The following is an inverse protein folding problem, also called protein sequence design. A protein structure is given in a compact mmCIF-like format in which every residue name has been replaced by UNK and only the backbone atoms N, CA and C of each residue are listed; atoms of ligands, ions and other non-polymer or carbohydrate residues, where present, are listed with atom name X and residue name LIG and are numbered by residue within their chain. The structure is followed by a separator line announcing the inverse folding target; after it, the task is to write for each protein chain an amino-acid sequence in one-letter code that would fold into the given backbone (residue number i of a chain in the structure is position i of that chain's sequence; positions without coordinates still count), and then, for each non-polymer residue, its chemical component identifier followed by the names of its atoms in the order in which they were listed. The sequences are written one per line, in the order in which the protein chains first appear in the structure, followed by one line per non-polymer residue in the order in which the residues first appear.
data_IF_889777321262
#
_entry.id   IF_889777321262
#
_cell.length_a   1.000
_cell.length_b   1.000
_cell.length_c   1.000
_cell.angle_alpha   90.00
_cell.angle_beta   90.00
_cell.angle_gamma   90.00
#
_symmetry.space_group_name_H-M   'P 1'
#
loop_
_entity.id
_entity.type
_entity.pdbx_description
1 polymer ?
#
# COMPACT_ATOMS: atom_id res chain seq x y z
N UNK A 1 14.97 2.79 -45.74
CA UNK A 1 12.99 2.33 -46.03
C UNK A 1 12.58 2.48 -44.29
N UNK A 2 12.46 3.53 -43.53
CA UNK A 2 11.67 3.26 -42.48
C UNK A 2 10.50 3.44 -42.26
N UNK A 3 9.95 2.61 -41.39
CA UNK A 3 8.59 2.00 -41.11
C UNK A 3 8.43 3.25 -40.33
N UNK A 4 7.04 4.31 -40.86
CA UNK A 4 6.51 5.14 -39.99
C UNK A 4 5.35 4.57 -39.01
N UNK A 5 5.49 4.57 -37.75
CA UNK A 5 4.31 3.60 -37.40
C UNK A 5 3.23 4.77 -37.23
N UNK A 6 2.14 3.99 -37.73
CA UNK A 6 1.05 4.97 -37.75
C UNK A 6 -0.03 4.07 -36.74
N UNK A 7 -0.40 4.41 -35.52
CA UNK A 7 -1.03 4.15 -34.73
C UNK A 7 -2.49 3.55 -35.35
N UNK A 8 -2.35 2.61 -35.10
CA UNK A 8 -4.52 1.91 -35.63
C UNK A 8 -5.28 2.92 -34.43
N UNK A 9 -5.84 3.90 -34.83
CA UNK A 9 -7.18 4.47 -34.03
C UNK A 9 -8.24 3.66 -33.69
N UNK A 10 -8.24 2.67 -32.61
CA UNK A 10 -9.53 1.96 -32.15
C UNK A 10 -9.53 3.39 -30.92
N UNK A 11 -10.53 4.02 -31.60
CA UNK A 11 -11.25 4.83 -29.66
C UNK A 11 -11.12 4.27 -28.69
N UNK A 12 -10.55 4.57 -27.62
CA UNK A 12 -10.43 3.59 -26.77
C UNK A 12 -11.51 4.09 -25.92
N UNK A 13 -12.25 2.73 -25.92
CA UNK A 13 -13.49 2.37 -25.03
C UNK A 13 -13.81 2.85 -23.30
N UNK A 14 -14.51 3.68 -22.80
CA UNK A 14 -14.42 4.41 -21.70
C UNK A 14 -13.81 3.24 -20.79
N UNK A 15 -12.73 3.54 -20.19
CA UNK A 15 -11.71 3.19 -19.12
C UNK A 15 -12.84 2.75 -18.01
N UNK A 16 -13.28 1.60 -18.04
CA UNK A 16 -13.89 0.80 -16.71
C UNK A 16 -13.52 1.68 -15.56
N UNK A 17 -14.48 2.43 -14.70
CA UNK A 17 -14.09 2.21 -13.11
C UNK A 17 -14.94 2.01 -12.10
N UNK A 18 -14.31 1.53 -11.26
CA UNK A 18 -14.84 0.44 -10.29
C UNK A 18 -13.87 -0.22 -9.76
N UNK A 19 -14.06 -0.33 -8.18
CA UNK A 19 -12.75 -2.40 -7.82
C UNK A 19 -12.98 -3.15 -8.54
N UNK A 20 -11.51 -3.03 -9.23
CA UNK A 20 -11.57 -4.83 -10.33
C UNK A 20 -10.94 -5.56 -8.82
N UNK A 21 -10.95 -7.37 -9.79
CA UNK A 21 -10.86 -8.20 -9.37
C UNK A 21 -9.62 -7.91 -8.21
N UNK A 22 -9.10 -7.37 -8.44
CA UNK A 22 -7.18 -7.32 -7.37
C UNK A 22 -7.69 -6.28 -6.55
N UNK A 23 -8.94 -5.35 -6.77
CA UNK A 23 -8.99 -4.47 -5.21
C UNK A 23 -9.93 -5.50 -4.71
N UNK A 24 -10.64 -6.04 -4.90
CA UNK A 24 -11.75 -7.11 -4.42
C UNK A 24 -10.87 -8.18 -3.88
N UNK A 25 -9.77 -8.70 -4.46
CA UNK A 25 -8.98 -10.03 -3.46
C UNK A 25 -7.94 -8.96 -2.65
N UNK A 26 -8.07 -8.00 -3.16
CA UNK A 26 -6.95 -7.41 -1.55
C UNK A 26 -7.81 -7.06 -0.40
N UNK A 27 -9.00 -6.53 -0.85
CA UNK A 27 -10.18 -6.78 0.50
C UNK A 27 -10.16 -7.88 1.69
N UNK A 28 -10.55 -8.96 0.41
CA UNK A 28 -10.94 -10.18 1.13
C UNK A 28 -9.18 -10.23 1.75
N UNK A 29 -8.24 -10.42 1.22
CA UNK A 29 -7.05 -10.51 2.11
C UNK A 29 -6.87 -9.66 3.34
N UNK A 30 -7.33 -8.46 3.18
CA UNK A 30 -7.53 -7.34 4.59
C UNK A 30 -8.35 -8.06 5.30
N UNK A 31 -9.72 -8.80 5.46
CA UNK A 31 -10.50 -9.10 6.42
C UNK A 31 -9.86 -9.94 7.54
N UNK A 32 -9.55 -10.73 7.42
CA UNK A 32 -8.21 -11.57 8.75
C UNK A 32 -7.57 -10.06 9.49
N UNK A 33 -7.65 -9.15 9.63
CA UNK A 33 -6.71 -7.79 9.67
C UNK A 33 -7.82 -6.96 10.48
N UNK A 34 -8.85 -6.88 9.91
CA UNK A 34 -9.87 -6.32 10.12
C UNK A 34 -10.78 -6.70 11.21
N UNK A 35 -11.19 -8.20 11.21
CA UNK A 35 -11.41 -8.77 12.19
C UNK A 35 -10.67 -8.62 13.66
N UNK A 36 -9.54 -8.64 13.60
CA UNK A 36 -8.35 -8.88 14.48
C UNK A 36 -8.62 -7.13 15.20
N UNK A 37 -8.41 -6.19 14.64
CA UNK A 37 -8.69 -4.74 14.78
C UNK A 37 -10.34 -4.81 15.53
N UNK A 38 -11.02 -5.30 14.76
CA UNK A 38 -12.39 -5.23 15.27
C UNK A 38 -12.47 -5.51 17.08
N UNK A 39 -11.72 -6.72 17.51
CA UNK A 39 -12.13 -7.89 18.65
C UNK A 39 -10.83 -6.79 19.57
N UNK A 40 -9.80 -6.38 18.78
CA UNK A 40 -8.95 -5.79 19.54
C UNK A 40 -9.93 -4.46 20.09
N UNK A 41 -10.46 -3.44 19.17
CA UNK A 41 -11.46 -2.24 19.88
C UNK A 41 -12.31 -2.46 20.37
N UNK A 42 -13.10 -4.10 20.38
CA UNK A 42 -14.34 -4.23 21.27
C UNK A 42 -13.84 -4.76 22.64
N UNK A 43 -12.52 -5.30 22.65
CA UNK A 43 -11.82 -5.55 24.03
C UNK A 43 -11.54 -4.54 24.74
N UNK A 44 -10.91 -3.36 24.24
CA UNK A 44 -10.27 -2.18 24.87
C UNK A 44 -11.32 -1.07 25.24
N UNK A 45 -12.44 -1.36 24.02
CA UNK A 45 -13.73 -0.47 24.62
C UNK A 45 -14.47 -1.13 25.67
N UNK A 46 -14.22 -2.33 25.93
CA UNK A 46 -14.85 -2.99 27.56
C UNK A 46 -14.18 -2.90 28.44
N UNK A 47 -12.95 -2.73 28.16
CA UNK A 47 -12.20 -2.71 29.43
C UNK A 47 -11.84 -1.12 29.96
N UNK A 48 -12.29 -0.17 29.28
CA UNK A 48 -12.08 1.25 29.54
C UNK A 48 -13.52 1.40 29.95
N UNK A 49 -14.37 0.94 29.14
CA UNK A 49 -15.98 1.46 29.72
C UNK A 49 -16.56 0.60 30.30
N UNK A 50 -16.28 -0.09 31.21
CA UNK A 50 -17.31 -1.99 31.69
C UNK A 50 -18.82 -1.52 32.17
N UNK A 51 -19.18 -0.12 32.11
CA UNK A 51 -20.27 -0.49 32.24
C UNK A 51 -20.52 0.98 31.79
N UNK A 52 -22.08 1.87 31.18
CA UNK A 52 -22.67 0.67 30.96
C UNK A 52 -22.30 0.10 29.64
N UNK A 53 -22.95 -1.15 29.87
CA UNK A 53 -22.51 -2.51 28.56
C UNK A 53 -22.57 -1.49 26.63
N UNK A 54 -23.31 -0.85 26.44
CA UNK A 54 -23.74 -0.08 25.64
C UNK A 54 -22.73 0.97 24.98
N UNK A 55 -21.93 1.67 25.68
CA UNK A 55 -20.51 2.04 25.73
C UNK A 55 -19.61 1.44 24.76
N UNK A 56 -19.33 0.49 24.85
CA UNK A 56 -18.29 -0.37 24.45
C UNK A 56 -18.84 0.02 23.08
N UNK A 57 -20.02 -1.08 22.63
CA UNK A 57 -20.59 -0.63 21.51
C UNK A 57 -21.00 0.85 20.53
N UNK A 58 -21.14 1.60 21.36
CA UNK A 58 -20.69 2.72 20.85
C UNK A 58 -19.22 3.08 20.20
N UNK A 59 -18.41 2.84 20.80
CA UNK A 59 -17.07 2.70 20.40
C UNK A 59 -16.75 1.90 19.31
N UNK A 60 -17.13 0.88 19.33
CA UNK A 60 -17.16 0.27 18.22
C UNK A 60 -17.63 0.71 16.40
N UNK A 61 -18.72 1.16 16.88
CA UNK A 61 -19.88 1.44 15.67
C UNK A 61 -18.85 2.95 15.03
N UNK A 62 -18.63 4.03 16.43
CA UNK A 62 -17.62 4.62 16.16
C UNK A 62 -16.56 4.58 15.01
N UNK A 63 -15.12 3.55 15.61
CA UNK A 63 -14.20 3.31 15.25
C UNK A 63 -14.90 2.55 13.51
N UNK A 64 -15.51 1.83 13.31
CA UNK A 64 -16.71 1.43 11.97
C UNK A 64 -16.60 2.55 10.96
N UNK A 65 -17.44 3.23 11.64
CA UNK A 65 -17.88 4.51 11.21
C UNK A 65 -16.64 5.54 10.22
N UNK A 66 -15.63 5.29 11.21
CA UNK A 66 -14.39 6.35 11.26
C UNK A 66 -13.67 6.21 9.90
N UNK A 67 -13.81 4.72 9.22
CA UNK A 67 -12.97 4.65 7.80
C UNK A 67 -13.76 5.16 6.39
N UNK A 68 -15.22 6.06 7.56
CA UNK A 68 -15.59 6.99 6.29
C UNK A 68 -14.60 8.61 6.27
N UNK A 69 -13.78 8.55 6.95
CA UNK A 69 -12.66 9.94 7.47
C UNK A 69 -11.85 9.05 5.96
N UNK A 70 -11.31 8.16 5.77
CA UNK A 70 -10.65 8.15 4.61
C UNK A 70 -10.80 8.41 3.29
N UNK A 71 -12.05 9.17 3.05
CA UNK A 71 -12.46 9.11 1.81
C UNK A 71 -12.58 10.90 2.03
N UNK A 72 -12.47 11.91 3.04
CA UNK A 72 -12.05 13.63 3.35
C UNK A 72 -11.05 13.36 2.80
N UNK A 73 -10.98 14.63 2.25
CA UNK A 73 -9.80 15.28 1.18
C UNK A 73 -8.06 15.46 2.02
N UNK A 74 -9.32 16.20 3.35
CA UNK A 74 -8.12 17.06 4.35
C UNK A 74 -7.23 15.81 5.43
N UNK A 75 -8.33 14.19 5.35
CA UNK A 75 -7.39 13.50 6.31
C UNK A 75 -6.87 12.70 5.20
N UNK A 76 -6.85 12.29 4.23
CA UNK A 76 -5.74 11.80 3.24
C UNK A 76 -4.57 12.76 2.78
N UNK A 77 -4.66 14.15 2.95
CA UNK A 77 -3.85 14.92 2.84
C UNK A 77 -2.62 15.05 4.71
N UNK A 78 -3.43 14.86 5.15
CA UNK A 78 -2.22 14.49 6.50
C UNK A 78 -1.84 13.34 6.48
N UNK A 79 -2.56 12.23 6.67
CA UNK A 79 -2.16 10.93 6.19
C UNK A 79 -0.94 10.94 5.17
N UNK A 80 -0.78 11.78 3.64
CA UNK A 80 0.18 11.47 2.91
C UNK A 80 1.38 12.10 3.54
N UNK A 81 0.84 13.15 4.09
CA UNK A 81 1.88 14.07 4.74
C UNK A 81 2.89 13.46 6.03
N UNK A 82 2.02 12.98 7.00
CA UNK A 82 2.83 12.02 8.14
C UNK A 82 3.33 10.83 8.10
N UNK A 83 2.60 10.29 7.28
CA UNK A 83 3.38 8.73 6.83
C UNK A 83 4.42 7.93 5.64
N UNK A 84 4.18 9.37 4.96
CA UNK A 84 5.18 9.01 3.47
C UNK A 84 5.83 9.63 3.18
N UNK A 85 6.38 11.11 4.10
CA UNK A 85 7.57 12.24 3.89
C UNK A 85 7.13 13.35 2.95
N UNK A 86 5.61 12.67 2.39
CA UNK A 86 5.27 13.37 1.12
C UNK A 86 5.19 15.22 1.46
N UNK A 87 5.32 15.83 0.50
CA UNK A 87 5.03 17.41 0.48
C UNK A 87 4.29 17.34 -1.00
N UNK A 88 3.53 18.96 -0.83
CA UNK A 88 3.14 19.60 -2.14
C UNK A 88 4.07 19.91 -2.86
N UNK A 89 4.13 19.69 -4.28
CA UNK A 89 5.30 20.48 -5.59
C UNK A 89 5.34 21.72 -4.98
N UNK A 90 6.94 22.07 -5.27
CA UNK A 90 6.94 23.40 -5.50
C UNK A 90 6.36 24.08 -6.72
N UNK A 91 6.45 25.62 -6.80
CA UNK A 91 5.91 26.24 -8.05
C UNK A 91 6.59 25.82 -9.29
N UNK A 92 8.14 25.54 -8.67
CA UNK A 92 8.90 24.78 -10.32
C UNK A 92 8.09 23.06 -10.63
N UNK A 93 7.86 22.76 -9.84
CA UNK A 93 7.98 21.32 -9.31
C UNK A 93 6.15 21.21 -10.43
N UNK A 94 5.51 21.82 -9.86
CA UNK A 94 4.20 22.15 -10.23
C UNK A 94 3.99 22.20 -12.06
N UNK A 95 5.03 23.55 -12.15
CA UNK A 95 4.59 23.82 -13.28
C UNK A 95 5.21 22.83 -14.49
N UNK A 96 6.20 21.71 -13.95
CA UNK A 96 6.38 20.45 -14.71
C UNK A 96 5.23 19.48 -14.83
N UNK A 97 4.94 19.26 -14.00
CA UNK A 97 3.90 18.21 -13.24
C UNK A 97 2.20 18.15 -13.87
N UNK A 98 1.92 19.24 -14.14
CA UNK A 98 0.68 20.12 -14.02
C UNK A 98 0.21 19.85 -15.60
N UNK A 99 1.15 20.13 -16.64
CA UNK A 99 0.82 19.98 -17.84
C UNK A 99 0.90 18.31 -18.29
N UNK A 100 1.57 17.40 -17.94
CA UNK A 100 2.15 16.10 -17.92
C UNK A 100 0.58 15.17 -17.09
N UNK A 101 0.12 15.81 -16.24
CA UNK A 101 -0.55 15.43 -15.50
C UNK A 101 -2.27 15.41 -16.13
N UNK A 102 -2.80 16.30 -16.56
CA UNK A 102 -3.22 16.89 -17.43
C UNK A 102 -3.47 15.98 -19.11
N UNK A 103 -2.43 16.27 -19.60
CA UNK A 103 -2.66 15.32 -20.66
C UNK A 103 -2.96 13.83 -20.49
N UNK A 104 -2.30 13.12 -19.35
CA UNK A 104 -2.58 11.83 -19.00
C UNK A 104 -4.22 11.79 -18.53
N UNK A 105 -4.94 12.75 -17.93
CA UNK A 105 -5.74 13.08 -17.08
C UNK A 105 -6.66 12.85 -18.35
N UNK A 106 -6.56 13.46 -19.26
CA UNK A 106 -7.45 13.71 -20.46
C UNK A 106 -7.72 12.77 -21.43
N UNK A 107 -6.44 12.05 -21.44
CA UNK A 107 -6.33 10.41 -22.22
C UNK A 107 -7.17 9.65 -21.55
N UNK A 108 -7.57 9.48 -20.43
CA UNK A 108 -8.33 8.44 -19.74
C UNK A 108 -9.22 9.15 -19.12
N UNK A 109 -10.15 10.15 -20.05
CA UNK A 109 -11.05 11.44 -19.63
C UNK A 109 -12.01 11.49 -18.27
N UNK A 110 -10.70 11.74 -17.56
CA UNK A 110 -10.79 11.87 -15.82
C UNK A 110 -10.94 13.52 -16.03
N UNK A 111 -11.33 14.21 -15.05
CA UNK A 111 -11.14 15.70 -14.52
C UNK A 111 -9.79 15.08 -13.48
N UNK A 112 -8.59 16.32 -13.66
CA UNK A 112 -7.44 16.39 -13.35
C UNK A 112 -7.88 16.80 -11.56
N UNK A 113 -8.12 17.60 -11.14
CA UNK A 113 -8.84 18.14 -10.09
C UNK A 113 -9.03 17.07 -9.14
N UNK A 114 -9.47 15.87 -9.92
CA UNK A 114 -9.81 14.90 -8.81
C UNK A 114 -9.01 14.40 -8.11
N UNK A 115 -7.68 14.73 -8.32
CA UNK A 115 -6.36 14.09 -7.70
C UNK A 115 -5.64 14.78 -7.36
N UNK A 116 -5.14 14.58 -6.05
CA UNK A 116 -3.69 15.74 -6.12
C UNK A 116 -2.28 15.20 -6.09
N UNK A 117 -1.85 15.79 -6.57
CA UNK A 117 -0.19 15.61 -7.15
C UNK A 117 0.82 16.14 -5.77
N UNK A 118 1.32 15.06 -5.36
CA UNK A 118 2.17 15.14 -3.82
C UNK A 118 3.60 14.72 -4.52
N UNK A 119 4.91 15.20 -4.01
CA UNK A 119 6.32 15.00 -4.08
C UNK A 119 6.95 14.24 -3.32
N UNK A 120 7.47 12.87 -3.35
CA UNK A 120 8.07 12.14 -1.96
C UNK A 120 9.71 12.38 -2.24
N UNK A 121 9.75 12.81 -1.06
CA UNK A 121 11.63 13.18 -1.29
C UNK A 121 12.64 12.55 -1.31
N UNK A 122 12.25 11.02 -1.07
CA UNK A 122 13.08 9.99 -1.14
C UNK A 122 13.74 9.95 -2.72
N UNK A 123 15.13 9.49 -2.22
CA UNK A 123 15.92 9.41 -3.73
C UNK A 123 16.08 7.96 -4.47
N UNK A 124 14.76 7.05 -4.25
CA UNK A 124 14.46 5.99 -5.19
C UNK A 124 13.93 6.50 -6.29
N UNK A 125 13.99 6.11 -7.56
CA UNK A 125 12.69 6.47 -8.84
C UNK A 125 11.88 5.24 -8.27
N UNK A 126 10.99 5.99 -7.95
CA UNK A 126 9.01 5.32 -7.61
C UNK A 126 8.32 6.47 -7.79
N UNK A 127 7.18 6.26 -8.19
CA UNK A 127 6.12 6.92 -7.88
C UNK A 127 4.72 5.44 -6.89
N UNK A 128 3.71 6.13 -6.44
CA UNK A 128 2.79 5.29 -5.79
C UNK A 128 1.46 6.22 -5.78
N UNK A 129 0.69 5.96 -5.89
CA UNK A 129 -1.03 5.57 -5.61
C UNK A 129 -0.87 5.96 -3.78
N UNK A 130 -1.18 7.15 -3.00
CA UNK A 130 -0.66 6.93 -1.52
C UNK A 130 -2.47 7.47 -1.51
N UNK A 131 -3.32 6.79 -1.02
CA UNK A 131 -4.80 7.17 -1.05
C UNK A 131 -5.49 7.19 -1.85
N UNK A 132 -7.09 7.94 -1.52
CA UNK A 132 -8.15 7.63 -3.14
C UNK A 132 -7.97 8.59 -3.73
N UNK A 133 -7.57 9.60 -3.67
CA UNK A 133 -7.10 11.07 -4.73
C UNK A 133 -5.63 11.50 -4.84
N UNK A 134 -4.55 10.92 -3.87
CA UNK A 134 -3.37 11.18 -4.22
C UNK A 134 -2.62 10.31 -4.82
N UNK A 135 -1.61 11.29 -5.96
CA UNK A 135 -0.73 10.94 -6.97
C UNK A 135 0.44 11.23 -6.56
N UNK A 136 1.23 10.45 -5.70
CA UNK A 136 2.87 10.78 -5.40
C UNK A 136 4.17 10.31 -6.41
N UNK A 137 4.70 11.33 -6.74
CA UNK A 137 5.67 10.73 -7.94
C UNK A 137 7.10 11.22 -6.75
N UNK A 138 8.22 10.40 -6.58
CA UNK A 138 9.32 10.64 -6.30
C UNK A 138 10.07 11.52 -7.31
N UNK A 139 11.52 12.47 -6.09
CA UNK A 139 11.83 13.61 -6.51
C UNK A 139 13.05 13.21 -7.88
N UNK A 140 13.55 11.84 -7.93
CA UNK A 140 14.21 11.60 -9.12
C UNK A 140 13.20 11.30 -10.37
N UNK A 141 11.90 10.94 -10.10
CA UNK A 141 10.99 10.45 -11.04
C UNK A 141 10.69 11.88 -11.72
N UNK A 142 11.04 13.45 -11.17
CA UNK A 142 11.22 14.31 -11.96
C UNK A 142 11.71 14.74 -13.33
N UNK A 143 13.21 14.15 -12.75
CA UNK A 143 14.35 14.35 -13.90
C UNK A 143 14.11 13.44 -14.87
N UNK A 144 12.78 12.56 -15.22
CA UNK A 144 12.89 12.00 -16.51
C UNK A 144 12.15 12.53 -17.43
N UNK A 145 12.41 12.15 -18.72
CA UNK A 145 11.88 12.82 -19.84
C UNK A 145 10.45 12.87 -19.78
N UNK A 146 9.83 14.13 -20.20
CA UNK A 146 8.52 14.37 -19.99
C UNK A 146 7.53 13.15 -20.64
N UNK A 147 7.58 12.58 -21.60
CA UNK A 147 6.74 11.26 -21.83
C UNK A 147 7.28 9.70 -21.02
N UNK A 148 8.37 9.85 -20.46
CA UNK A 148 8.36 8.83 -19.56
C UNK A 148 7.82 8.78 -18.07
N UNK A 149 7.77 10.50 -17.63
CA UNK A 149 7.12 10.68 -16.45
C UNK A 149 5.26 10.71 -17.10
N UNK A 150 4.83 11.10 -17.86
CA UNK A 150 3.50 10.85 -18.56
C UNK A 150 3.34 9.37 -17.86
N UNK A 151 4.23 8.79 -18.65
CA UNK A 151 3.76 7.24 -18.69
C UNK A 151 3.71 6.31 -16.97
N UNK A 152 4.39 6.84 -16.03
CA UNK A 152 4.59 6.45 -14.87
C UNK A 152 3.40 7.33 -14.12
N UNK A 153 3.22 8.64 -14.29
CA UNK A 153 1.46 9.04 -14.20
C UNK A 153 0.49 8.17 -14.78
N UNK A 154 0.20 8.01 -15.96
CA UNK A 154 -0.85 6.64 -16.14
C UNK A 154 -0.92 5.35 -15.53
N UNK A 155 0.41 4.97 -15.12
CA UNK A 155 0.35 3.70 -14.28
C UNK A 155 0.01 4.22 -12.86
N UNK A 156 0.60 5.02 -12.26
CA UNK A 156 -0.52 5.69 -11.05
C UNK A 156 -1.94 6.05 -11.08
N UNK A 157 -2.61 6.59 -12.51
CA UNK A 157 -3.78 6.61 -12.51
C UNK A 157 -4.49 5.14 -12.74
N UNK A 158 -3.68 4.10 -13.58
CA UNK A 158 -4.81 2.80 -13.06
C UNK A 158 -4.86 2.60 -12.06
N UNK A 159 -3.96 2.70 -10.65
CA UNK A 159 -4.29 2.15 -9.64
C UNK A 159 -5.31 3.03 -9.18
N UNK A 160 -5.41 4.60 -9.20
CA UNK A 160 -7.10 4.99 -8.84
C UNK A 160 -8.46 4.43 -9.70
N UNK A 161 -7.86 4.07 -10.59
CA UNK A 161 -9.17 3.46 -11.83
C UNK A 161 -10.16 2.59 -11.39
N UNK A 162 -8.46 1.45 -10.88
CA UNK A 162 -9.29 0.33 -9.95
C UNK A 162 -10.13 -0.04 -9.02
N UNK A 163 -9.49 1.38 -8.63
CA UNK A 163 -10.11 1.60 -6.53
C UNK A 163 -8.58 0.64 -5.85
N UNK A 164 -7.74 0.45 -6.42
CA UNK A 164 -6.69 0.02 -5.53
C UNK A 164 -6.32 1.00 -4.49
N UNK A 165 -5.96 1.98 -4.78
CA UNK A 165 -5.36 3.02 -3.90
C UNK A 165 -6.50 3.27 -2.65
N UNK A 166 -7.79 2.83 -3.23
CA UNK A 166 -8.60 2.96 -1.77
C UNK A 166 -9.05 1.83 -1.33
N UNK A 167 -8.91 0.58 -1.68
CA UNK A 167 -9.25 -0.72 -0.87
C UNK A 167 -7.74 -0.69 0.09
N UNK A 168 -6.35 -0.52 -0.36
CA UNK A 168 -4.95 -0.73 0.41
C UNK A 168 -5.57 0.28 1.36
N UNK A 169 -5.80 2.09 1.00
CA UNK A 169 -5.92 3.10 2.28
C UNK A 169 -6.77 2.21 3.37
N UNK A 170 -7.80 1.78 2.82
CA UNK A 170 -8.96 1.43 3.81
C UNK A 170 -8.37 0.03 4.63
N UNK A 171 -7.90 -0.87 3.94
CA UNK A 171 -6.99 -1.89 4.73
C UNK A 171 -6.24 -1.65 5.94
N UNK A 172 -5.55 -0.60 5.41
CA UNK A 172 -4.24 -0.24 5.81
C UNK A 172 -4.75 0.69 7.34
N UNK A 173 -5.82 1.49 7.02
CA UNK A 173 -6.57 2.31 8.59
C UNK A 173 -7.09 0.85 9.35
N UNK A 174 -7.86 0.05 8.63
CA UNK A 174 -8.58 -0.57 9.66
C UNK A 174 -7.58 -2.07 10.40
N UNK A 175 -6.62 -2.35 9.68
CA UNK A 175 -5.07 -2.76 10.34
C UNK A 175 -4.57 -2.16 11.58
N UNK A 176 -4.81 -0.70 11.36
CA UNK A 176 -4.12 0.06 12.73
C UNK A 176 -4.25 -0.75 14.12
N UNK A 177 -5.70 -1.05 14.73
CA UNK A 177 -5.50 -1.44 15.74
C UNK A 177 -5.17 -3.18 16.35
N UNK A 178 -5.21 -3.54 15.18
CA UNK A 178 -4.17 -4.90 15.34
C UNK A 178 -2.60 -4.92 15.30
N UNK A 179 -2.38 -4.00 14.08
CA UNK A 179 -0.90 -3.02 14.27
C UNK A 179 -0.19 -2.69 15.87
N UNK A 180 -1.37 -2.01 16.53
CA UNK A 180 -0.90 -1.54 17.49
C UNK A 180 -0.63 -2.64 18.96
N UNK A 181 -1.90 -3.30 18.83
CA UNK A 181 -1.75 -4.69 19.81
C UNK A 181 -0.74 -5.59 19.51
N UNK A 182 -0.02 -6.04 18.14
CA UNK A 182 0.98 -6.74 18.00
C UNK A 182 2.45 -5.59 18.45
N UNK A 183 2.48 -4.56 18.15
CA UNK A 183 3.66 -3.71 19.12
C UNK A 183 3.74 -3.15 20.56
N UNK A 184 2.45 -3.24 20.69
CA UNK A 184 2.59 -3.10 22.32
C UNK A 184 2.54 -4.33 22.79
N UNK A 185 2.09 -5.75 22.75
CA UNK A 185 2.76 -6.71 23.61
C UNK A 185 3.94 -6.90 23.25
N UNK A 186 4.65 -6.70 21.78
CA UNK A 186 5.83 -7.09 21.60
C UNK A 186 6.88 -6.04 22.40
N UNK A 187 6.04 -4.71 22.79
CA UNK A 187 7.10 -3.96 23.94
C UNK A 187 6.92 -4.48 25.23
N UNK A 188 5.73 -5.09 25.36
CA UNK A 188 5.88 -5.79 27.08
C UNK A 188 6.53 -7.00 27.22
N UNK A 189 6.68 -7.87 26.16
CA UNK A 189 7.35 -8.93 26.33
C UNK A 189 8.69 -8.67 26.66
N UNK A 190 9.17 -7.64 25.52
CA UNK A 190 10.72 -7.22 25.82
C UNK A 190 11.05 -6.63 27.24
N UNK A 191 10.23 -5.94 27.54
CA UNK A 191 10.34 -5.54 29.02
C UNK A 191 10.23 -6.52 29.89
N UNK A 192 9.60 -7.48 30.07
CA UNK A 192 9.57 -8.29 31.09
C UNK A 192 10.56 -9.32 30.67
N UNK A 193 11.09 -9.92 29.66
CA UNK A 193 12.24 -10.71 29.46
C UNK A 193 13.49 -9.68 30.21
N UNK A 194 12.96 -8.29 29.65
CA UNK A 194 14.49 -7.73 30.31
C UNK A 194 14.97 -8.08 31.32
N UNK A 195 13.96 -7.53 32.43
CA UNK A 195 13.75 -7.29 33.23
C UNK A 195 13.88 -8.88 34.43
N UNK A 196 13.32 -10.12 33.62
CA UNK A 196 13.93 -11.34 33.96
C UNK A 196 15.50 -11.76 34.06
N UNK A 197 15.65 -11.22 32.70
CA UNK A 197 17.09 -10.90 32.19
C UNK A 197 18.30 -10.55 33.96
N UNK A 198 17.51 -9.14 34.25
CA UNK A 198 18.52 -8.32 35.47
C UNK A 198 17.91 -8.95 36.89
N UNK A 199 16.64 -9.90 36.91
CA UNK A 199 16.89 -10.37 38.05
C UNK A 199 17.90 -12.17 38.23
N UNK A 200 18.03 -12.53 36.88
CA UNK A 200 18.73 -13.54 37.06
C UNK A 200 20.12 -13.62 37.02
N UNK A 201 20.76 -12.14 36.67
CA UNK A 201 22.07 -11.86 36.94
C UNK A 201 22.31 -11.53 38.72
N UNK A 202 21.29 -11.47 39.08
CA UNK A 202 21.47 -11.27 40.52
C UNK A 202 20.74 -12.83 41.20
N UNK A 203 20.84 -13.95 40.41
CA UNK A 203 21.00 -14.75 41.25
C UNK A 203 19.19 -15.65 41.29
N UNK A 204 18.19 -15.02 40.81
CA UNK A 204 17.06 -14.83 41.29
C UNK A 204 16.86 -16.10 39.48
N UNK A 205 16.73 -17.55 40.07
CA UNK A 205 16.18 -18.13 38.90
C UNK A 205 14.59 -18.25 38.74
N UNK A 206 13.79 -18.40 39.91
CA UNK A 206 12.42 -18.30 39.56
C UNK A 206 11.90 -16.71 39.06
N UNK A 207 12.36 -15.64 39.29
CA UNK A 207 11.83 -14.40 38.39
C UNK A 207 12.17 -14.54 37.09
N UNK A 208 13.62 -15.04 36.63
CA UNK A 208 13.93 -15.28 35.17
C UNK A 208 12.70 -16.53 34.88
N UNK A 209 12.66 -17.49 35.39
CA UNK A 209 11.55 -18.53 34.87
C UNK A 209 9.89 -17.95 34.72
N UNK A 210 9.52 -16.93 36.01
CA UNK A 210 8.35 -16.00 35.52
C UNK A 210 8.43 -15.67 34.67
N UNK A 211 9.13 -14.54 34.27
CA UNK A 211 9.24 -13.70 33.53
C UNK A 211 9.13 -14.61 32.16
N UNK A 212 9.68 -15.57 31.51
CA UNK A 212 9.47 -16.48 30.65
C UNK A 212 7.71 -16.91 30.37
N UNK A 213 7.50 -17.20 31.54
CA UNK A 213 5.84 -17.61 31.65
C UNK A 213 5.26 -16.63 31.23
N UNK A 214 5.39 -15.35 31.78
CA UNK A 214 4.52 -14.12 31.53
C UNK A 214 4.81 -14.01 30.07
N UNK A 215 6.20 -13.87 29.36
CA UNK A 215 6.34 -13.77 27.84
C UNK A 215 5.68 -14.52 27.32
N UNK A 216 5.13 -15.63 27.68
CA UNK A 216 4.36 -16.75 26.80
C UNK A 216 2.53 -16.64 26.87
N UNK A 217 2.52 -16.14 28.00
CA UNK A 217 0.97 -15.53 28.42
C UNK A 217 0.76 -14.49 27.72
N UNK A 218 1.85 -13.70 27.12
CA UNK A 218 1.24 -12.57 26.76
C UNK A 218 1.49 -12.76 25.02
N UNK A 219 2.15 -13.55 24.55
CA UNK A 219 2.15 -14.28 22.99
C UNK A 219 1.01 -15.28 22.50
N UNK A 220 0.57 -16.05 23.69
CA UNK A 220 -0.81 -16.41 23.39
C UNK A 220 -2.17 -15.93 23.80
N UNK A 221 -1.84 -14.19 24.34
CA UNK A 221 -3.29 -13.69 23.96
C UNK A 221 -3.05 -13.38 23.16
N UNK A 222 -1.69 -12.59 22.42
CA UNK A 222 -1.71 -11.69 21.24
C UNK A 222 -2.40 -13.04 20.42
N UNK A 223 -1.65 -13.92 20.15
CA UNK A 223 -2.56 -14.85 19.10
C UNK A 223 -3.99 -15.65 19.37
N UNK A 224 -4.22 -14.90 20.13
CA UNK A 224 -5.98 -15.04 20.80
C UNK A 224 -6.76 -14.02 20.25
N UNK A 225 -6.07 -12.89 20.13
CA UNK A 225 -6.40 -11.33 19.64
C UNK A 225 -6.60 -11.82 18.14
N UNK A 226 -5.41 -12.28 17.87
CA UNK A 226 -5.07 -12.13 15.99
C UNK A 226 -4.49 -13.45 15.61
N UNK A 227 -5.98 -14.26 15.60
CA UNK A 227 -5.80 -16.30 15.08
C UNK A 227 -5.02 -15.79 13.65
N UNK A 228 -5.20 -15.21 12.97
CA UNK A 228 -4.88 -15.11 11.66
C UNK A 228 -3.32 -14.95 11.56
N UNK A 229 -2.76 -14.67 12.41
CA UNK A 229 -0.86 -14.44 12.59
C UNK A 229 -0.42 -16.08 11.89
N UNK A 230 -0.76 -17.13 12.86
CA UNK A 230 -0.75 -18.33 12.88
C UNK A 230 -0.71 -18.50 10.95
N UNK A 231 -1.79 -18.24 10.47
CA UNK A 231 -1.74 -18.27 9.14
C UNK A 231 -0.97 -17.20 8.30
N UNK A 232 -0.58 -16.66 8.89
CA UNK A 232 0.26 -15.40 8.10
C UNK A 232 1.13 -16.03 6.71
N UNK A 233 2.27 -16.81 7.58
CA UNK A 233 2.94 -17.78 6.43
C UNK A 233 1.85 -18.24 4.81
N UNK A 234 0.77 -18.56 4.58
CA UNK A 234 -0.14 -18.22 3.68
C UNK A 234 -0.54 -17.50 3.58
N UNK A 235 -1.27 -16.17 4.02
CA UNK A 235 -2.02 -15.46 3.76
C UNK A 235 -0.76 -14.46 2.97
N UNK A 236 0.24 -14.12 3.43
CA UNK A 236 1.69 -13.58 2.88
C UNK A 236 2.06 -13.60 1.34
N UNK A 237 2.05 -14.94 1.04
CA UNK A 237 1.88 -14.95 -0.64
C UNK A 237 0.79 -14.81 -1.10
N UNK A 238 -0.31 -14.29 -1.04
CA UNK A 238 -1.73 -14.49 -1.34
C UNK A 238 -2.04 -12.82 -1.34
N UNK A 239 -1.75 -11.71 -0.41
CA UNK A 239 -1.97 -10.68 -0.62
C UNK A 239 -0.57 -10.01 -1.27
N UNK A 240 0.87 -10.37 -1.40
CA UNK A 240 1.91 -10.67 -2.46
C UNK A 240 0.93 -10.88 -4.07
N UNK A 241 0.30 -11.86 -4.45
CA UNK A 241 0.26 -12.05 -5.27
C UNK A 241 -1.36 -11.17 -5.70
N UNK A 242 -2.03 -10.53 -4.84
CA UNK A 242 -2.97 -9.60 -5.18
C UNK A 242 -2.28 -8.64 -5.58
N UNK A 243 -1.82 -7.73 -4.82
CA UNK A 243 -0.87 -6.92 -5.15
C UNK A 243 -0.24 -6.91 -6.66
N UNK A 244 0.36 -7.95 -7.52
CA UNK A 244 0.92 -7.94 -8.44
C UNK A 244 -0.24 -7.76 -9.78
N UNK A 245 -1.71 -8.60 -9.31
CA UNK A 245 -2.70 -8.40 -10.23
C UNK A 245 -2.91 -6.93 -10.55
N UNK A 246 -2.61 -6.30 -8.67
CA UNK A 246 -3.06 -4.35 -9.04
C UNK A 246 -1.94 -4.28 -10.47
N UNK A 247 -0.69 -4.23 -10.05
CA UNK A 247 0.41 -3.82 -10.96
C UNK A 247 0.21 -3.94 -12.45
N UNK A 248 -0.40 -5.23 -12.82
CA UNK A 248 -0.22 -5.51 -14.47
C UNK A 248 -1.51 -4.77 -14.90
N UNK A 249 -2.61 -4.34 -14.01
CA UNK A 249 -3.51 -3.68 -14.87
C UNK A 249 -3.49 -2.04 -14.77
N UNK A 250 -2.66 -1.68 -13.61
CA UNK A 250 -1.96 -0.25 -13.89
C UNK A 250 -1.33 -0.23 -14.80
N UNK A 251 -0.47 -1.46 -15.02
CA UNK A 251 0.03 -1.53 -16.41
C UNK A 251 -0.63 -1.37 -17.73
N UNK A 252 -1.43 -2.54 -17.93
CA UNK A 252 -2.44 -2.21 -18.54
C UNK A 252 -3.37 -1.24 -18.93
N UNK A 253 -3.55 -0.33 -17.84
CA UNK A 253 -4.53 0.85 -18.17
C UNK A 253 -3.52 1.93 -18.97
N UNK A 254 -2.18 2.21 -18.28
CA UNK A 254 -1.34 2.87 -19.33
C UNK A 254 -1.19 2.36 -20.30
N UNK A 255 -0.94 1.33 -20.84
CA UNK A 255 -1.03 0.76 -21.84
C UNK A 255 -1.95 1.33 -23.54
N UNK A 256 -3.37 1.32 -22.33
CA UNK A 256 -4.67 1.69 -23.09
C UNK A 256 -4.41 2.96 -23.44
N UNK A 257 -4.00 3.92 -22.70
CA UNK A 257 -4.02 5.06 -22.61
C UNK A 257 -2.70 5.53 -23.62
N UNK A 258 -2.07 4.98 -24.28
CA UNK A 258 -0.78 5.07 -25.25
C UNK A 258 0.30 5.33 -24.98
N UNK A 259 0.57 5.08 -23.25
CA UNK A 259 2.01 5.30 -22.86
C UNK A 259 2.92 3.80 -22.67
N UNK A 260 2.22 3.00 -23.23
CA UNK A 260 2.73 1.40 -23.43
C UNK A 260 4.46 1.32 -23.79
N UNK A 261 4.44 1.51 -24.57
CA UNK A 261 5.64 1.95 -25.04
C UNK A 261 7.36 2.98 -23.98
N UNK A 262 6.41 3.66 -24.02
CA UNK A 262 6.68 4.96 -22.43
C UNK A 262 7.18 4.26 -21.51
N UNK A 263 6.38 3.34 -20.82
CA UNK A 263 6.18 2.39 -19.64
C UNK A 263 7.53 1.64 -19.69
N UNK A 264 7.61 0.89 -21.13
CA UNK A 264 8.31 -0.47 -20.95
C UNK A 264 10.07 0.09 -21.33
N UNK A 265 10.15 1.85 -21.22
CA UNK A 265 11.72 2.46 -21.97
C UNK A 265 11.72 2.55 -19.82
N UNK A 266 10.74 3.38 -19.48
CA UNK A 266 11.04 3.56 -17.81
C UNK A 266 11.58 2.32 -17.35
N UNK A 267 10.65 1.05 -17.43
CA UNK A 267 10.84 -0.64 -16.87
C UNK A 267 12.39 -0.87 -17.33
N UNK A 268 12.72 -0.60 -18.07
CA UNK A 268 13.96 -1.24 -18.94
C UNK A 268 15.22 -0.12 -18.53
N UNK A 269 15.33 0.82 -17.90
CA UNK A 269 15.95 1.68 -17.67
C UNK A 269 15.99 1.30 -15.81
N UNK A 270 14.71 0.75 -15.07
CA UNK A 270 15.23 0.47 -13.88
C UNK A 270 15.75 -0.64 -13.50
N UNK A 271 15.19 -1.67 -14.54
CA UNK A 271 15.96 -3.25 -14.76
C UNK A 271 17.35 -2.83 -14.92
N UNK A 272 18.17 -1.92 -15.53
CA UNK A 272 19.53 -2.05 -15.65
C UNK A 272 20.24 -1.51 -14.72
N UNK A 273 19.50 -0.33 -13.65
CA UNK A 273 19.67 0.13 -12.77
C UNK A 273 19.92 -0.65 -11.57
N UNK A 274 19.32 -1.53 -11.51
CA UNK A 274 19.05 -3.08 -10.78
C UNK A 274 19.09 -3.83 -11.24
N UNK A 275 20.26 -4.79 -11.69
CA UNK A 275 21.07 -6.10 -12.03
C UNK A 275 20.47 -7.01 -10.89
N UNK A 276 20.79 -6.43 -9.80
CA UNK A 276 20.82 -7.80 -8.70
C UNK A 276 19.05 -8.02 -8.13
N UNK A 277 18.37 -6.68 -8.21
CA UNK A 277 16.57 -7.14 -8.28
C UNK A 277 16.25 -8.42 -8.34
N UNK A 278 16.21 -8.65 -9.97
CA UNK A 278 16.04 -9.81 -10.64
C UNK A 278 16.60 -11.10 -10.29
N UNK A 279 17.95 -11.08 -9.40
CA UNK A 279 18.35 -12.52 -8.70
C UNK A 279 17.64 -12.76 -7.05
N UNK A 280 16.36 -12.63 -6.66
CA UNK A 280 15.62 -12.50 -5.55
C UNK A 280 15.44 -14.35 -5.55
N UNK A 281 15.73 -14.99 -4.51
CA UNK A 281 15.52 -16.63 -3.67
C UNK A 281 14.01 -16.24 -4.13
N UNK A 282 13.57 -17.93 -4.93
CA UNK A 282 11.74 -17.86 -4.87
C UNK A 282 10.97 -17.52 -3.57
N UNK A 283 11.51 -17.45 -1.98
CA UNK A 283 10.54 -17.03 -0.93
C UNK A 283 10.52 -15.64 -1.27
N UNK A 284 11.74 -15.00 -1.45
CA UNK A 284 12.15 -13.66 -1.48
C UNK A 284 10.74 -12.78 -2.63
N UNK A 285 11.26 -13.44 -3.62
CA UNK A 285 10.05 -13.36 -4.96
C UNK A 285 8.34 -13.78 -4.77
N UNK A 286 8.38 -14.64 -3.91
CA UNK A 286 6.81 -14.95 -3.43
C UNK A 286 5.94 -13.92 -2.61
N UNK A 287 7.02 -13.60 -1.89
CA UNK A 287 6.64 -11.97 -0.80
C UNK A 287 6.85 -10.55 -1.77
N UNK A 288 7.27 -10.74 -2.50
CA UNK A 288 7.21 -9.41 -3.21
C UNK A 288 5.78 -9.32 -3.71
N UNK A 289 5.81 -7.72 -3.14
CA UNK A 289 4.53 -6.61 -3.53
C UNK A 289 4.18 -6.47 -5.13
N UNK A 290 5.16 -6.17 -5.44
CA UNK A 290 5.94 -5.67 -6.90
C UNK A 290 6.29 -6.92 -7.75
N UNK A 291 5.70 -7.15 -8.85
CA UNK A 291 5.94 -8.20 -9.95
C UNK A 291 7.79 -7.50 -10.55
N UNK A 292 8.23 -8.88 -11.54
CA UNK A 292 9.86 -8.30 -11.58
C UNK A 292 9.52 -7.30 -12.75
N UNK A 293 10.00 -6.12 -13.17
CA UNK A 293 9.95 -5.25 -14.25
C UNK A 293 10.26 -6.21 -15.29
N UNK A 294 10.81 -7.14 -15.39
CA UNK A 294 10.96 -7.99 -17.03
C UNK A 294 10.11 -8.62 -17.35
N UNK A 295 9.25 -8.91 -16.21
CA UNK A 295 7.46 -9.59 -16.17
C UNK A 295 6.96 -8.36 -16.57
N UNK A 296 6.87 -7.44 -16.33
CA UNK A 296 6.20 -6.29 -16.91
C UNK A 296 6.33 -5.59 -18.02
N UNK A 297 7.61 -5.58 -18.46
CA UNK A 297 8.23 -5.63 -19.89
C UNK A 297 7.36 -6.34 -20.77
N UNK A 298 7.48 -7.61 -20.12
CA UNK A 298 7.27 -8.63 -21.06
C UNK A 298 5.52 -8.97 -21.68
N UNK A 299 4.74 -8.61 -20.47
CA UNK A 299 3.31 -8.63 -20.40
C UNK A 299 2.62 -7.24 -21.10
N UNK A 300 4.27 -6.02 -21.31
CA UNK A 300 3.21 -4.99 -22.20
C UNK A 300 3.38 -4.85 -23.52
N UNK A 301 4.48 -5.92 -23.59
CA UNK A 301 5.00 -6.49 -25.43
C UNK A 301 3.71 -7.03 -25.85
N UNK A 302 3.31 -7.69 -25.06
CA UNK A 302 2.36 -8.64 -25.43
C UNK A 302 0.88 -7.72 -26.20
N UNK A 303 1.03 -6.87 -24.72
CA UNK A 303 -0.23 -5.47 -25.26
C UNK A 303 -0.21 -4.47 -26.47
N UNK A 304 0.86 -4.67 -26.93
CA UNK A 304 1.35 -3.83 -28.22
C UNK A 304 1.24 -4.41 -29.64
#
# INVERSE_FOLDING_TARGET
MGETWIPRGGAAGPVRRGPDASAVMSAVFALPAFLSSLVVVAVLARVVWPSPEWGAWVVVVAWVASGALTFVPWVEKVLAGAMFAMRAPTVGERQRLEPLWRSVCAAAGTDPGRYTLWVEQSRDLNAFAAGGRTVAVTRRALDLPGRSLEAILAHELGHHLSGHARVSLLGWWYELPARGSILVVRLAMRLVLFVGRVFLRFGSAAAGLASVLIALILLFGLVLLNPWLVLMPLLSPLLAWASRLGEYRADRTAATLGYGPALIEVLSGWLAADPHGSRRPLRARMLASHPAHADRIRRLRALA
#
